data_IF_150836956374
#
_entry.id   IF_150836956374
#
_cell.length_a   1.000
_cell.length_b   1.000
_cell.length_c   1.000
_cell.angle_alpha   90.00
_cell.angle_beta   90.00
_cell.angle_gamma   90.00
#
_symmetry.space_group_name_H-M   'P 1'
#
loop_
_entity.id
_entity.type
_entity.pdbx_description
1 polymer ?
#
# COMPACT_ATOMS: atom_id res chain seq x y z
N UNK A 1 70.06 -11.20 44.14
CA UNK A 1 70.77 -11.86 44.50
C UNK A 1 70.28 -13.30 44.41
N UNK A 2 70.62 -13.94 43.51
CA UNK A 2 70.56 -15.56 43.97
C UNK A 2 69.47 -16.43 42.90
N UNK A 3 69.33 -17.34 41.87
CA UNK A 3 70.11 -18.19 41.44
C UNK A 3 69.21 -19.27 41.35
N UNK A 4 68.98 -19.80 40.33
CA UNK A 4 68.38 -20.84 39.75
C UNK A 4 68.62 -22.28 40.47
N UNK A 5 67.82 -23.81 40.35
CA UNK A 5 67.59 -24.17 38.80
C UNK A 5 66.80 -25.22 38.90
N UNK A 6 66.30 -25.57 37.42
CA UNK A 6 65.51 -26.40 36.73
C UNK A 6 65.85 -27.77 36.95
N UNK A 7 64.79 -28.91 37.45
CA UNK A 7 65.00 -30.10 35.93
C UNK A 7 63.95 -30.80 35.64
N UNK A 8 64.22 -31.47 34.58
CA UNK A 8 63.55 -31.87 33.46
C UNK A 8 62.87 -33.56 34.30
N UNK A 9 61.80 -33.86 33.90
CA UNK A 9 61.64 -35.14 33.65
C UNK A 9 60.36 -35.34 32.85
N UNK A 10 60.55 -36.32 31.11
CA UNK A 10 59.48 -37.21 30.92
C UNK A 10 59.06 -38.24 31.13
N UNK A 11 57.83 -38.11 31.26
CA UNK A 11 57.03 -39.80 31.13
C UNK A 11 56.05 -39.89 30.45
N UNK A 12 56.32 -40.16 28.75
CA UNK A 12 54.88 -40.93 27.90
C UNK A 12 54.48 -41.41 28.43
N UNK A 13 52.91 -41.64 28.36
CA UNK A 13 51.69 -42.58 27.86
C UNK A 13 50.89 -42.39 27.37
N UNK A 14 50.36 -42.69 26.11
CA UNK A 14 49.02 -43.74 26.28
C UNK A 14 48.12 -42.64 25.56
N UNK A 15 47.82 -42.86 24.27
CA UNK A 15 46.81 -42.46 23.10
C UNK A 15 45.55 -43.39 23.54
N UNK A 16 44.58 -42.36 23.70
CA UNK A 16 42.99 -43.43 23.35
C UNK A 16 42.23 -42.09 22.32
N UNK A 17 42.12 -42.20 21.35
CA UNK A 17 41.12 -42.02 20.65
C UNK A 17 39.92 -42.75 20.65
N UNK A 18 38.97 -41.77 21.26
CA UNK A 18 37.43 -41.52 21.14
C UNK A 18 36.91 -40.54 19.79
N UNK A 19 36.85 -41.46 18.82
CA UNK A 19 35.94 -40.96 17.64
C UNK A 19 34.89 -40.60 18.21
N UNK A 20 34.41 -39.49 18.29
CA UNK A 20 33.14 -38.35 18.26
C UNK A 20 32.16 -38.29 17.13
N UNK A 21 31.65 -39.43 16.52
CA UNK A 21 30.75 -39.16 15.01
C UNK A 21 29.92 -38.16 15.16
N UNK A 22 29.94 -36.95 15.09
CA UNK A 22 28.73 -35.63 15.23
C UNK A 22 28.24 -35.81 13.97
N UNK A 23 27.29 -37.02 13.64
CA UNK A 23 25.90 -37.14 12.92
C UNK A 23 25.10 -35.68 13.31
N UNK A 24 26.33 -35.01 12.05
CA UNK A 24 25.08 -33.53 11.30
C UNK A 24 23.88 -34.48 10.99
N UNK A 25 22.58 -33.59 11.60
CA UNK A 25 21.56 -34.12 11.27
C UNK A 25 21.42 -32.82 10.44
N UNK A 26 21.91 -32.67 8.87
CA UNK A 26 21.43 -31.52 7.99
C UNK A 26 19.57 -31.87 7.73
N UNK A 27 19.08 -31.34 9.01
CA UNK A 27 17.04 -31.06 8.34
C UNK A 27 17.36 -30.25 7.16
N UNK A 28 16.69 -30.74 6.05
CA UNK A 28 16.59 -30.17 4.71
C UNK A 28 15.39 -29.37 5.39
N UNK A 29 15.87 -27.21 5.22
CA UNK A 29 15.05 -26.10 5.22
C UNK A 29 14.15 -26.62 4.16
N UNK A 30 13.22 -27.21 4.00
CA UNK A 30 12.00 -27.05 3.27
C UNK A 30 11.70 -25.33 3.23
N UNK A 31 12.44 -24.61 2.37
CA UNK A 31 11.97 -23.27 1.95
C UNK A 31 10.82 -23.79 1.21
N UNK A 32 9.64 -23.70 1.47
CA UNK A 32 8.61 -23.71 0.94
C UNK A 32 8.31 -22.70 0.14
N UNK A 33 8.48 -22.65 -0.93
CA UNK A 33 7.95 -21.22 -1.90
C UNK A 33 7.03 -21.01 -1.37
N UNK A 34 6.28 -19.67 -0.95
CA UNK A 34 5.30 -18.98 -0.29
C UNK A 34 4.55 -18.78 -2.02
N UNK A 35 3.62 -19.57 -2.47
CA UNK A 35 2.88 -19.38 -3.17
C UNK A 35 1.42 -18.90 -2.76
N UNK A 36 0.75 -18.01 -3.83
CA UNK A 36 -0.39 -17.71 -3.23
C UNK A 36 -1.39 -18.51 -2.83
N UNK A 37 -2.46 -19.47 -2.24
CA UNK A 37 -3.16 -20.13 -2.12
C UNK A 37 -4.37 -19.98 -3.16
N UNK A 38 -4.35 -21.61 -4.13
CA UNK A 38 -5.76 -21.74 -4.91
C UNK A 38 -6.93 -21.23 -4.44
N UNK A 39 -7.83 -20.93 -4.97
CA UNK A 39 -9.24 -20.24 -4.86
C UNK A 39 -10.11 -21.91 -3.99
N UNK A 40 -9.63 -23.41 -4.49
CA UNK A 40 -10.23 -24.18 -3.74
C UNK A 40 -9.52 -24.15 -2.01
N UNK A 41 -8.75 -23.79 -1.45
CA UNK A 41 -7.83 -23.63 -0.41
C UNK A 41 -8.73 -22.76 0.07
N UNK A 42 -8.43 -20.95 -0.39
CA UNK A 42 -9.03 -20.03 0.29
C UNK A 42 -10.40 -20.58 0.43
N UNK A 43 -11.63 -20.76 -0.28
CA UNK A 43 -13.27 -21.31 0.02
C UNK A 43 -12.63 -22.30 1.47
N UNK A 44 -11.84 -23.25 1.89
CA UNK A 44 -12.32 -24.09 2.90
C UNK A 44 -11.92 -23.36 4.37
N UNK A 45 -10.24 -22.52 3.99
CA UNK A 45 -9.89 -21.66 4.75
C UNK A 45 -10.58 -20.30 5.32
N UNK A 46 -11.43 -19.90 4.31
CA UNK A 46 -11.53 -18.39 4.62
C UNK A 46 -10.68 -17.53 3.23
N UNK A 47 -11.18 -16.27 2.81
CA UNK A 47 -10.19 -15.16 2.19
C UNK A 47 -10.04 -14.44 3.39
N UNK A 48 -8.66 -14.01 3.07
CA UNK A 48 -7.85 -13.08 4.06
C UNK A 48 -7.69 -11.69 3.24
N UNK A 49 -8.12 -10.89 3.43
CA UNK A 49 -8.07 -9.64 3.01
C UNK A 49 -7.14 -8.50 4.14
N UNK A 50 -6.17 -8.07 3.34
CA UNK A 50 -5.24 -6.75 3.90
C UNK A 50 -5.99 -5.13 3.44
N UNK A 51 -6.27 -4.67 4.37
CA UNK A 51 -6.61 -2.95 4.50
C UNK A 51 -5.77 -2.18 5.48
N UNK A 52 -5.44 -1.15 4.61
CA UNK A 52 -5.00 0.10 5.13
C UNK A 52 -5.51 0.18 6.35
N UNK A 53 -4.61 1.14 7.87
CA UNK A 53 -5.28 1.32 8.71
C UNK A 53 -5.97 2.94 8.90
N UNK A 54 -5.43 3.95 7.81
CA UNK A 54 -5.45 5.12 7.62
C UNK A 54 -6.01 5.83 6.31
N UNK A 55 -6.31 4.94 5.38
CA UNK A 55 -6.84 5.70 4.12
C UNK A 55 -7.71 6.33 3.66
N UNK A 56 -8.56 7.92 4.50
CA UNK A 56 -9.84 7.88 4.25
C UNK A 56 -10.23 8.38 2.93
N UNK A 57 -10.98 8.43 2.26
CA UNK A 57 -12.16 8.15 2.98
C UNK A 57 -12.65 6.63 1.96
N UNK A 58 -11.48 5.57 2.01
CA UNK A 58 -11.70 4.60 1.34
C UNK A 58 -11.70 3.30 2.60
N UNK A 59 -10.91 3.52 3.33
CA UNK A 59 -10.57 2.64 4.40
C UNK A 59 -9.58 3.23 5.51
N UNK A 60 -10.53 3.38 7.07
CA UNK A 60 -9.90 3.96 8.28
C UNK A 60 -10.67 3.15 9.07
N UNK A 61 -10.30 3.38 10.59
CA UNK A 61 -10.92 2.47 11.88
C UNK A 61 -11.14 4.13 12.78
N UNK A 62 -12.29 4.29 13.07
CA UNK A 62 -13.15 5.08 14.01
C UNK A 62 -13.76 4.03 14.68
N UNK A 63 -13.57 4.92 15.79
CA UNK A 63 -14.28 4.05 16.78
C UNK A 63 -13.85 2.71 17.24
N UNK A 64 -12.89 2.11 17.18
CA UNK A 64 -12.04 0.64 16.76
C UNK A 64 -13.03 0.09 16.02
N UNK A 65 -13.82 0.43 14.77
CA UNK A 65 -14.50 -0.17 13.45
C UNK A 65 -14.00 0.26 12.85
N UNK A 66 -13.64 -1.11 11.50
CA UNK A 66 -13.73 -0.38 10.41
C UNK A 66 -14.48 0.30 9.64
N UNK A 67 -13.95 1.45 8.68
CA UNK A 67 -15.08 2.04 8.40
C UNK A 67 -14.51 3.19 7.11
N UNK A 68 -15.60 3.14 5.93
CA UNK A 68 -15.43 3.58 4.84
C UNK A 68 -15.70 2.68 3.59
N UNK A 69 -15.42 3.28 2.43
CA UNK A 69 -16.03 2.57 1.15
C UNK A 69 -15.66 1.47 1.27
N UNK A 70 -14.30 0.90 1.05
CA UNK A 70 -13.67 -0.18 1.09
C UNK A 70 -14.17 -1.58 2.40
N UNK A 71 -14.60 -0.61 3.49
CA UNK A 71 -15.03 -1.53 4.68
C UNK A 71 -16.19 -1.57 4.53
N UNK A 72 -16.83 -1.16 4.03
CA UNK A 72 -18.70 -1.65 3.53
C UNK A 72 -19.13 -2.31 2.16
N UNK A 73 -18.04 -2.56 1.67
CA UNK A 73 -17.72 -3.65 0.42
C UNK A 73 -17.16 -4.40 1.09
N UNK A 74 -16.26 -5.00 1.59
CA UNK A 74 -16.07 -6.14 2.60
C UNK A 74 -17.19 -6.58 3.42
N UNK A 75 -17.81 -5.60 4.10
CA UNK A 75 -19.27 -6.04 4.42
C UNK A 75 -20.31 -6.86 3.88
N UNK A 76 -20.43 -6.25 3.00
CA UNK A 76 -21.64 -6.83 1.64
C UNK A 76 -20.78 -8.23 1.15
N UNK A 77 -19.32 -8.49 0.91
CA UNK A 77 -19.17 -9.60 0.37
C UNK A 77 -18.70 -10.34 1.40
N UNK A 78 -18.93 -9.74 2.69
CA UNK A 78 -19.06 -11.16 3.81
C UNK A 78 -20.27 -11.78 3.90
N UNK A 79 -21.33 -10.90 3.60
CA UNK A 79 -22.96 -11.34 2.99
C UNK A 79 -22.92 -12.29 1.87
N UNK A 80 -22.06 -11.74 1.05
CA UNK A 80 -22.57 -12.71 -0.49
C UNK A 80 -21.40 -13.76 -0.35
N UNK A 81 -20.61 -13.88 0.05
CA UNK A 81 -19.40 -14.92 -0.05
C UNK A 81 -19.72 -16.54 0.65
N UNK A 82 -19.90 -17.44 -0.21
CA UNK A 82 -19.91 -18.69 0.44
C UNK A 82 -19.28 -19.29 1.39
N UNK A 83 -18.15 -18.37 1.82
CA UNK A 83 -16.88 -18.62 2.99
C UNK A 83 -16.51 -17.79 3.57
N UNK A 84 -15.92 -17.62 5.06
CA UNK A 84 -15.55 -16.51 5.70
C UNK A 84 -14.38 -15.79 4.97
N UNK A 85 -15.07 -14.45 5.40
CA UNK A 85 -13.99 -13.27 4.78
C UNK A 85 -12.95 -12.63 6.28
N UNK A 86 -11.64 -13.03 6.47
CA UNK A 86 -10.97 -12.80 7.41
C UNK A 86 -10.22 -10.96 6.99
N UNK A 87 -10.68 -10.11 7.56
CA UNK A 87 -9.89 -8.96 7.73
C UNK A 87 -8.16 -9.11 8.40
N UNK A 88 -7.08 -8.55 8.15
CA UNK A 88 -6.24 -7.84 8.47
C UNK A 88 -5.97 -6.20 7.79
N UNK A 89 -5.94 -5.29 9.37
CA UNK A 89 -5.86 -3.72 9.36
C UNK A 89 -4.32 -3.90 10.21
N UNK A 90 -3.70 -3.22 8.94
CA UNK A 90 -2.35 -2.61 9.13
C UNK A 90 -1.86 -1.15 8.22
N UNK A 91 -1.04 -1.06 8.67
CA UNK A 91 0.16 0.22 8.04
C UNK A 91 0.00 -0.76 6.20
N UNK A 92 0.07 0.04 5.85
CA UNK A 92 0.19 0.31 4.06
C UNK A 92 1.31 -0.36 3.59
N UNK A 93 2.81 -0.15 4.56
CA UNK A 93 3.70 -0.68 3.90
C UNK A 93 4.03 -2.10 4.16
N UNK A 94 3.93 -2.98 2.97
CA UNK A 94 3.86 -4.70 2.99
C UNK A 94 2.90 -4.72 2.43
N UNK A 95 1.48 -4.02 2.67
CA UNK A 95 0.10 -4.69 2.35
C UNK A 95 0.30 -5.73 0.75
N UNK A 96 0.96 -4.81 -0.06
CA UNK A 96 1.19 -5.26 -1.74
C UNK A 96 2.24 -6.25 -1.57
N UNK A 97 3.46 -6.33 -0.77
CA UNK A 97 3.96 -7.22 -1.08
C UNK A 97 3.70 -8.84 -0.20
N UNK A 98 3.01 -8.53 0.85
CA UNK A 98 2.07 -9.98 1.31
C UNK A 98 1.15 -10.45 0.48
N UNK A 99 0.36 -9.65 -0.70
CA UNK A 99 -0.52 -10.33 -1.19
C UNK A 99 0.88 -11.05 -2.27
N UNK A 100 1.57 -10.48 -3.12
CA UNK A 100 2.38 -10.87 -3.95
C UNK A 100 2.82 -12.63 -3.41
N UNK A 101 3.35 -12.60 -2.30
CA UNK A 101 3.78 -13.77 -1.83
C UNK A 101 2.81 -14.56 -1.05
N UNK A 102 1.45 -14.31 -1.06
CA UNK A 102 0.98 -15.41 -0.54
C UNK A 102 0.52 -15.49 0.94
N UNK A 103 1.38 -14.36 1.57
CA UNK A 103 0.26 -13.79 2.98
C UNK A 103 -1.15 -13.74 3.10
N UNK A 104 -1.62 -12.30 2.03
CA UNK A 104 -2.60 -12.30 2.04
C UNK A 104 -3.13 -12.98 0.38
N UNK A 105 -4.78 -12.62 0.83
CA UNK A 105 -4.70 -13.29 -0.99
C UNK A 105 -5.69 -12.17 -1.40
N UNK A 106 -6.10 -11.20 -0.83
CA UNK A 106 -6.13 -9.91 -2.10
C UNK A 106 -5.93 -8.65 -0.71
N UNK A 107 -5.66 -7.58 -1.43
CA UNK A 107 -5.44 -6.23 -0.68
C UNK A 107 -6.93 -5.33 -1.14
N UNK A 108 -7.56 -5.22 -0.09
CA UNK A 108 -8.41 -3.95 -0.38
C UNK A 108 -8.64 -3.03 0.03
N UNK A 109 -7.89 -2.07 -0.57
CA UNK A 109 -6.87 -0.93 -0.21
C UNK A 109 -6.85 0.19 -1.08
N UNK A 110 -7.80 0.78 -1.73
CA UNK A 110 -7.81 1.59 -3.20
C UNK A 110 -6.18 1.81 -3.60
N UNK A 111 -5.76 0.58 -3.67
CA UNK A 111 -4.00 0.20 -4.43
C UNK A 111 -4.16 0.88 -5.89
N UNK A 112 -3.49 1.83 -6.38
CA UNK A 112 -3.47 2.63 -7.51
C UNK A 112 -2.65 1.49 -8.70
N UNK A 113 -3.10 0.60 -9.74
CA UNK A 113 -2.69 0.37 -10.29
C UNK A 113 -1.49 0.66 -11.12
N UNK A 114 -0.79 0.05 -11.26
CA UNK A 114 0.91 0.81 -11.94
C UNK A 114 1.53 -0.31 -12.79
N UNK A 115 2.57 0.06 -13.92
CA UNK A 115 3.20 -1.26 -14.93
C UNK A 115 3.87 -2.00 -13.38
N UNK A 116 4.61 -1.36 -12.37
CA UNK A 116 5.45 -2.52 -11.83
C UNK A 116 4.72 -3.00 -10.73
N UNK A 117 3.78 -2.81 -10.64
CA UNK A 117 2.65 -3.57 -9.57
C UNK A 117 2.35 -4.67 -10.23
N UNK A 118 1.88 -4.25 -11.80
CA UNK A 118 1.00 -5.67 -12.59
C UNK A 118 2.48 -6.49 -13.15
N UNK A 119 3.52 -6.63 -12.40
CA UNK A 119 4.17 -7.38 -12.44
C UNK A 119 4.12 -8.24 -11.73
N UNK A 120 4.13 -8.23 -10.76
CA UNK A 120 3.62 -9.10 -9.02
C UNK A 120 1.94 -9.37 -8.71
N UNK A 121 1.11 -8.57 -9.35
CA UNK A 121 0.07 -8.50 -8.96
C UNK A 121 -1.12 -8.09 -10.15
N UNK A 122 -2.29 -9.33 -10.04
CA UNK A 122 -3.36 -8.81 -10.91
C UNK A 122 -4.22 -7.89 -10.11
N UNK A 123 -5.12 -6.92 -10.58
CA UNK A 123 -5.84 -6.13 -9.82
C UNK A 123 -7.28 -6.20 -10.83
N UNK A 124 -8.36 -5.95 -9.75
CA UNK A 124 -9.97 -5.93 -10.63
C UNK A 124 -10.48 -4.98 -11.21
N UNK A 125 -11.25 -4.59 -11.62
CA UNK A 125 -11.71 -3.57 -12.26
C UNK A 125 -11.65 -2.44 -11.31
N UNK A 126 -11.21 -1.01 -11.93
CA UNK A 126 -11.00 0.12 -11.27
C UNK A 126 -12.56 0.61 -10.11
N UNK A 127 -12.46 0.70 -9.07
CA UNK A 127 -13.23 1.15 -8.37
C UNK A 127 -13.47 3.18 -8.46
N UNK A 128 -12.72 3.84 -8.37
CA UNK A 128 -12.36 5.18 -8.69
C UNK A 128 -11.80 6.19 -9.62
N UNK A 129 -11.91 7.00 -9.74
CA UNK A 129 -10.60 7.96 -10.62
C UNK A 129 -9.75 8.07 -9.44
N UNK A 130 -8.41 8.27 -9.40
CA UNK A 130 -7.27 8.63 -8.03
C UNK A 130 -6.42 9.59 -8.67
N UNK A 131 -6.65 10.30 -9.51
CA UNK A 131 -5.96 11.23 -10.19
C UNK A 131 -5.09 11.80 -9.26
N UNK A 132 -3.92 12.92 -9.06
CA UNK A 132 -3.22 13.00 -8.49
C UNK A 132 -3.35 14.32 -8.09
N UNK A 133 -3.39 15.08 -7.11
CA UNK A 133 -2.85 16.80 -6.82
C UNK A 133 -2.59 16.63 -5.61
N UNK A 134 -2.30 18.40 -5.78
CA UNK A 134 -1.56 18.61 -4.16
C UNK A 134 -2.31 19.58 -3.36
N UNK A 135 -2.40 19.12 -2.10
CA UNK A 135 -2.66 20.31 -0.91
C UNK A 135 -2.21 20.73 -0.64
N UNK A 136 -2.01 22.42 0.03
CA UNK A 136 -1.34 23.11 0.54
C UNK A 136 -2.17 23.68 1.62
N UNK A 137 -1.45 24.38 3.05
CA UNK A 137 -2.31 25.45 3.95
C UNK A 137 -2.92 26.20 3.11
N UNK A 138 -3.92 26.65 3.79
CA UNK A 138 -4.78 27.82 2.97
C UNK A 138 -4.57 28.84 3.14
N UNK A 139 -3.63 29.64 4.48
CA UNK A 139 -2.77 30.77 4.42
C UNK A 139 -1.54 30.56 4.16
N UNK A 140 -1.36 30.11 3.35
CA UNK A 140 0.05 29.87 2.71
C UNK A 140 -0.59 30.51 1.12
N UNK A 141 -0.02 31.59 1.14
CA UNK A 141 -0.43 32.66 -0.74
C UNK A 141 0.64 32.51 -1.16
N UNK A 142 1.94 31.64 -0.98
CA UNK A 142 3.62 31.17 -1.71
C UNK A 142 3.23 30.45 -3.21
N UNK A 143 1.95 29.78 -2.93
CA UNK A 143 1.52 28.72 -3.27
C UNK A 143 0.20 28.54 -4.61
N UNK A 144 0.26 29.25 -5.51
CA UNK A 144 -1.07 29.66 -6.44
C UNK A 144 -1.41 28.59 -7.59
N UNK A 145 -0.11 27.80 -8.02
CA UNK A 145 -0.56 27.05 -9.40
C UNK A 145 0.73 25.93 -9.27
N UNK A 146 1.06 25.30 -10.04
CA UNK A 146 2.35 24.29 -10.17
C UNK A 146 3.37 24.90 -10.27
N UNK A 147 3.32 26.05 -10.67
CA UNK A 147 4.96 26.42 -11.06
C UNK A 147 5.75 27.11 -9.79
N UNK A 148 4.76 27.30 -8.88
CA UNK A 148 5.48 27.60 -7.29
C UNK A 148 5.42 26.87 -6.56
N UNK A 149 5.15 25.19 -6.99
CA UNK A 149 6.11 24.21 -6.18
C UNK A 149 7.13 23.77 -6.10
N UNK A 150 7.80 24.73 -7.39
CA UNK A 150 9.36 24.11 -7.80
C UNK A 150 10.29 25.01 -6.26
N UNK A 151 11.17 23.78 -6.23
CA UNK A 151 12.23 23.99 -5.46
C UNK A 151 11.39 23.82 -4.01
N UNK A 152 10.16 23.59 -3.71
CA UNK A 152 9.13 23.04 -2.37
C UNK A 152 9.46 22.01 -1.50
N UNK A 153 9.40 22.01 -0.55
CA UNK A 153 9.21 19.96 0.07
C UNK A 153 8.23 19.94 -0.14
N UNK A 154 8.02 18.47 -0.99
CA UNK A 154 7.09 17.63 -0.38
C UNK A 154 6.94 16.67 0.60
N UNK A 155 5.47 16.69 1.02
CA UNK A 155 5.09 15.37 1.63
C UNK A 155 3.91 14.34 0.52
N UNK A 156 4.73 12.84 1.17
CA UNK A 156 4.08 11.51 0.24
C UNK A 156 4.10 10.53 1.13
N UNK A 157 3.29 9.24 1.22
CA UNK A 157 3.35 8.09 1.65
C UNK A 157 4.91 7.58 0.89
N UNK A 158 5.39 6.50 1.96
CA UNK A 158 6.67 5.88 1.36
C UNK A 158 5.90 4.76 0.62
N UNK A 159 6.41 4.32 -0.58
CA UNK A 159 6.09 3.04 -1.33
C UNK A 159 4.61 3.37 -1.93
N UNK A 160 4.23 4.37 -1.93
CA UNK A 160 3.17 4.83 -2.62
C UNK A 160 3.25 4.63 -4.26
N UNK A 161 2.42 4.75 -4.66
CA UNK A 161 1.97 4.99 -6.73
C UNK A 161 2.18 6.49 -6.59
N UNK A 162 1.88 7.39 -5.67
CA UNK A 162 2.20 9.10 -5.60
C UNK A 162 3.88 9.56 -5.76
N UNK A 163 4.14 8.88 -4.62
CA UNK A 163 5.57 8.80 -4.41
C UNK A 163 6.33 8.53 -5.73
N UNK A 164 6.06 6.91 -6.54
CA UNK A 164 6.42 6.39 -8.00
C UNK A 164 6.36 7.99 -8.81
N UNK A 165 4.89 8.38 -8.74
CA UNK A 165 4.60 9.22 -9.91
C UNK A 165 5.57 10.90 -9.81
N UNK A 166 5.65 11.44 -8.99
CA UNK A 166 6.63 12.64 -8.32
C UNK A 166 7.09 12.91 -9.72
N UNK A 167 8.48 12.15 -10.49
CA UNK A 167 8.40 12.62 -11.56
C UNK A 167 7.81 13.42 -12.84
N UNK A 168 6.47 12.92 -12.71
CA UNK A 168 5.70 13.70 -13.59
C UNK A 168 5.51 15.24 -13.12
N UNK A 169 5.50 15.22 -12.17
CA UNK A 169 5.31 16.75 -11.36
C UNK A 169 6.55 17.07 -11.74
N UNK A 170 7.58 16.76 -11.51
CA UNK A 170 9.20 17.13 -12.19
C UNK A 170 8.76 17.24 -13.20
N UNK A 171 8.46 16.95 -14.27
CA UNK A 171 8.67 17.11 -15.74
C UNK A 171 7.85 18.24 -16.08
N UNK A 172 6.28 18.69 -15.60
CA UNK A 172 5.24 19.95 -15.32
C UNK A 172 6.15 20.96 -15.08
N UNK A 173 7.23 20.65 -14.16
CA UNK A 173 7.72 21.87 -13.14
C UNK A 173 8.95 22.60 -14.31
N UNK A 174 9.69 21.45 -14.93
CA UNK A 174 10.70 21.82 -15.56
C UNK A 174 10.65 22.17 -16.91
N UNK A 175 9.68 22.30 -17.17
CA UNK A 175 8.39 23.16 -18.58
C UNK A 175 8.85 24.73 -18.24
N UNK A 176 8.54 24.90 -16.92
CA UNK A 176 8.72 26.30 -16.78
C UNK A 176 9.87 27.09 -15.88
N UNK A 177 11.21 26.31 -16.46
CA UNK A 177 12.63 26.25 -15.97
C UNK A 177 12.54 26.08 -14.10
N UNK A 178 11.76 25.40 -13.47
CA UNK A 178 11.98 25.34 -12.13
C UNK A 178 11.89 23.69 -12.14
N UNK A 179 11.89 22.81 -10.67
CA UNK A 179 12.63 21.32 -10.33
C UNK A 179 11.45 20.88 -9.42
N UNK A 180 11.85 19.40 -9.04
CA UNK A 180 10.89 18.76 -8.05
C UNK A 180 11.95 19.36 -7.00
N UNK A 181 11.39 19.79 -5.61
CA UNK A 181 12.02 20.14 -4.19
C UNK A 181 12.53 18.95 -3.42
N UNK A 182 12.80 19.04 -2.18
CA UNK A 182 13.06 17.99 -1.17
C UNK A 182 11.76 16.98 -1.33
N UNK A 183 11.38 15.95 -0.89
CA UNK A 183 10.86 14.42 -0.88
C UNK A 183 11.17 14.19 0.31
N UNK A 184 9.97 14.18 1.58
CA UNK A 184 9.78 13.69 2.71
C UNK A 184 9.04 12.47 2.73
N UNK A 185 9.19 11.52 3.26
CA UNK A 185 8.38 10.52 2.95
C UNK A 185 7.40 9.82 4.26
N UNK A 186 6.27 9.50 4.72
CA UNK A 186 5.63 9.37 5.60
C UNK A 186 5.33 8.21 5.65
N UNK A 187 5.37 7.16 6.77
CA UNK A 187 4.53 6.18 7.05
C UNK A 187 3.01 5.98 6.72
N UNK A 188 2.60 7.39 7.16
CA UNK A 188 1.20 7.64 6.76
C UNK A 188 0.46 9.20 6.26
N UNK A 189 -0.67 9.13 5.58
CA UNK A 189 -0.90 10.45 4.99
C UNK A 189 -1.20 11.37 6.29
N UNK A 190 -1.99 10.94 7.40
CA UNK A 190 -2.29 11.73 8.64
C UNK A 190 -0.81 12.27 8.95
N UNK A 191 0.27 11.58 9.20
CA UNK A 191 1.67 12.35 9.41
C UNK A 191 1.84 13.37 8.83
N UNK A 192 1.90 12.74 7.23
CA UNK A 192 1.79 13.85 6.51
C UNK A 192 1.24 14.99 6.30
N UNK A 193 0.32 14.87 6.86
CA UNK A 193 -1.19 16.34 6.89
C UNK A 193 -0.84 16.81 8.33
N UNK A 194 -0.52 16.51 9.29
CA UNK A 194 0.05 16.81 10.21
C UNK A 194 1.52 17.83 10.27
N UNK A 195 2.12 17.69 9.58
CA UNK A 195 4.13 18.15 9.33
C UNK A 195 3.31 19.30 7.59
N UNK A 196 2.45 18.90 7.45
CA UNK A 196 1.55 20.11 6.61
C UNK A 196 1.55 21.57 7.35
N UNK A 197 0.59 20.57 8.34
CA UNK A 197 -0.13 21.45 8.83
C UNK A 197 0.77 22.77 10.27
N UNK A 198 1.89 21.87 10.41
CA UNK A 198 2.88 23.11 11.13
C UNK A 198 3.62 23.23 10.30
N UNK A 199 3.94 23.28 9.09
CA UNK A 199 4.73 23.85 8.20
C UNK A 199 6.25 23.70 7.74
N UNK A 200 6.01 21.64 8.16
CA UNK A 200 7.45 21.16 7.89
C UNK A 200 7.26 20.96 7.08
N UNK A 201 6.63 20.41 6.01
CA UNK A 201 6.43 20.44 4.71
C UNK A 201 5.27 21.31 4.02
N UNK A 202 5.51 22.10 2.48
CA UNK A 202 5.04 22.81 2.05
C UNK A 202 3.84 22.54 1.49
N UNK A 203 4.05 21.28 1.27
CA UNK A 203 2.20 20.53 0.47
C UNK A 203 2.39 18.95 0.32
N UNK A 204 1.85 18.42 0.11
CA UNK A 204 1.29 17.24 0.05
C UNK A 204 0.55 16.81 -0.98
N UNK A 205 0.99 15.60 -1.57
CA UNK A 205 0.33 14.93 -2.56
C UNK A 205 -0.33 13.97 -2.28
N UNK A 206 -1.76 13.49 -2.89
CA UNK A 206 -2.71 12.55 -3.10
C UNK A 206 -4.01 12.36 -3.75
N UNK A 207 -4.29 11.20 -3.99
CA UNK A 207 -5.55 11.27 -4.70
C UNK A 207 -6.51 12.34 -4.38
N UNK A 208 -7.32 13.12 -5.83
CA UNK A 208 -8.58 13.80 -5.63
C UNK A 208 -9.44 13.61 -4.31
N UNK A 209 -9.85 12.23 -4.40
CA UNK A 209 -10.88 11.88 -3.34
C UNK A 209 -10.52 12.07 -1.94
N UNK A 210 -9.35 11.52 -1.40
CA UNK A 210 -8.72 11.73 -0.36
C UNK A 210 -8.19 12.98 0.18
N UNK A 211 -7.85 14.13 -0.65
CA UNK A 211 -8.03 15.75 -0.58
C UNK A 211 -9.16 16.47 -0.27
N UNK A 212 -10.47 16.14 -1.18
CA UNK A 212 -11.36 16.90 -0.95
C UNK A 212 -11.90 16.17 0.54
N UNK A 213 -11.81 14.58 1.30
CA UNK A 213 -12.14 14.57 2.32
C UNK A 213 -11.08 15.22 3.67
N UNK A 214 -10.15 15.35 3.13
CA UNK A 214 -9.05 16.10 3.77
C UNK A 214 -9.19 17.41 4.34
N UNK A 215 -9.64 18.33 3.20
CA UNK A 215 -10.28 20.15 2.94
C UNK A 215 -11.99 19.91 3.83
N UNK A 216 -12.58 18.97 3.53
CA UNK A 216 -13.71 19.17 4.69
C UNK A 216 -13.44 18.71 6.27
N UNK A 217 -12.54 17.57 6.10
CA UNK A 217 -12.53 17.50 7.76
C UNK A 217 -11.45 18.47 8.25
N UNK A 218 -11.04 19.27 7.58
CA UNK A 218 -9.97 20.07 8.21
C UNK A 218 -9.71 21.56 6.93
N UNK A 219 -10.52 23.13 7.36
CA UNK A 219 -10.52 23.96 6.23
C UNK A 219 -9.61 24.51 6.67
N UNK A 220 -8.01 24.12 7.15
CA UNK A 220 -6.81 24.40 7.05
C UNK A 220 -6.44 24.55 6.03
N UNK A 221 -6.78 23.41 5.13
CA UNK A 221 -6.11 23.03 3.93
C UNK A 221 -6.87 23.46 3.28
N UNK A 222 -6.20 23.57 1.22
CA UNK A 222 -6.86 23.98 0.50
C UNK A 222 -6.41 23.01 -0.56
N UNK A 223 -6.43 22.64 -1.45
CA UNK A 223 -6.72 21.24 -2.74
C UNK A 223 -6.15 22.41 -3.72
N UNK A 224 -4.97 21.98 -4.36
CA UNK A 224 -4.32 22.91 -5.91
C UNK A 224 -4.99 21.97 -6.85
N UNK A 225 -3.64 22.08 -8.05
CA UNK A 225 -4.09 21.51 -9.37
C UNK A 225 -3.65 20.37 -9.21
N UNK A 226 -3.98 19.37 -10.51
CA UNK A 226 -3.92 17.86 -10.59
C UNK A 226 -2.06 18.06 -11.14
N UNK A 227 -1.37 16.91 -10.45
CA UNK A 227 0.06 16.79 -10.78
C UNK A 227 0.74 15.76 -11.29
N UNK A 228 -0.60 15.02 -11.52
CA UNK A 228 -0.25 13.51 -12.77
C UNK A 228 -1.07 13.55 -13.78
N UNK A 229 -1.68 12.55 -14.09
CA UNK A 229 -2.37 12.09 -15.36
C UNK A 229 -3.19 10.89 -14.66
N UNK A 230 -4.29 10.91 -15.57
CA UNK A 230 -5.25 9.55 -15.22
C UNK A 230 -4.77 8.77 -14.34
N UNK A 231 -5.02 8.11 -13.32
CA UNK A 231 -4.87 7.06 -12.63
C UNK A 231 -6.30 5.97 -11.89
N UNK A 232 -6.10 4.81 -11.65
CA UNK A 232 -7.15 4.31 -11.14
C UNK A 232 -6.97 3.66 -10.14
N UNK A 233 -7.27 3.04 -8.41
CA UNK A 233 -7.05 2.35 -7.79
C UNK A 233 -7.97 1.20 -7.93
N UNK A 234 -7.75 -0.03 -7.45
CA UNK A 234 -8.38 -1.19 -7.59
C UNK A 234 -7.74 -2.53 -6.35
N UNK A 235 -8.64 -3.57 -6.52
CA UNK A 235 -7.91 -4.51 -5.62
C UNK A 235 -6.91 -5.31 -6.53
N UNK A 236 -6.31 -5.60 -5.31
CA UNK A 236 -5.13 -6.80 -5.63
C UNK A 236 -4.68 -7.89 -5.38
N UNK A 237 -4.83 -8.62 -6.19
CA UNK A 237 -4.63 -10.12 -5.99
C UNK A 237 -3.07 -10.47 -6.43
N UNK A 238 -2.73 -12.02 -6.01
CA UNK A 238 -0.90 -12.03 -6.65
C UNK A 238 -1.40 -12.39 -7.70
N UNK A 239 -0.36 -12.29 -8.82
CA UNK A 239 -0.22 -12.60 -10.05
C UNK A 239 -0.58 -14.04 -10.03
N UNK A 240 -1.37 -14.36 -11.15
CA UNK A 240 -1.91 -15.46 -11.78
C UNK A 240 -2.81 -16.34 -11.04
N UNK A 241 -3.42 -15.67 -10.35
CA UNK A 241 -4.67 -16.07 -9.10
C UNK A 241 -6.07 -15.50 -9.79
N UNK A 242 -5.80 -16.25 -11.47
CA UNK A 242 -7.51 -16.19 -11.87
C UNK A 242 -8.43 -16.07 -11.77
N UNK A 243 -8.54 -17.20 -10.48
CA UNK A 243 -9.92 -17.83 -10.28
C UNK A 243 -10.53 -16.95 -9.31
N UNK A 244 -9.75 -16.39 -8.06
CA UNK A 244 -10.10 -15.45 -7.04
C UNK A 244 -10.37 -13.86 -8.14
N UNK A 245 -9.31 -13.54 -8.94
CA UNK A 245 -9.41 -12.56 -9.67
C UNK A 245 -11.20 -12.16 -10.06
N UNK A 246 -11.03 -13.38 -10.82
CA UNK A 246 -13.18 -13.84 -11.60
C UNK A 246 -13.38 -13.09 -10.59
N UNK A 247 -13.90 -14.13 -9.48
CA UNK A 247 -14.73 -14.36 -7.98
C UNK A 247 -14.63 -12.40 -7.89
N UNK A 248 -13.74 -11.87 -7.28
CA UNK A 248 -14.25 -10.62 -7.01
C UNK A 248 -14.86 -9.62 -8.06
N UNK A 249 -14.13 -9.86 -9.33
CA UNK A 249 -14.38 -9.25 -11.07
C UNK A 249 -16.48 -9.07 -10.60
N UNK A 250 -16.43 -10.38 -10.73
CA UNK A 250 -17.75 -10.98 -10.46
C UNK A 250 -18.86 -10.01 -9.24
N UNK A 251 -18.34 -9.89 -7.94
CA UNK A 251 -19.07 -9.50 -7.03
C UNK A 251 -19.23 -8.06 -6.77
N UNK A 252 -17.80 -7.39 -7.52
CA UNK A 252 -17.69 -5.85 -8.20
C UNK A 252 -18.90 -5.48 -9.34
N UNK A 253 -18.61 -6.72 -10.37
CA UNK A 253 -19.82 -5.81 -10.96
C UNK A 253 -21.43 -6.14 -10.52
N UNK A 254 -22.06 -7.39 -9.88
CA UNK A 254 -22.96 -7.34 -8.63
C UNK A 254 -23.20 -5.95 -8.16
N UNK A 255 -22.29 -5.43 -7.15
CA UNK A 255 -22.35 -4.40 -6.63
C UNK A 255 -22.84 -3.11 -7.80
N UNK A 256 -22.08 -3.36 -8.84
CA UNK A 256 -22.46 -1.98 -9.93
C UNK A 256 -23.90 -2.27 -10.38
N UNK A 257 -24.31 -3.57 -10.58
CA UNK A 257 -25.50 -4.16 -10.98
C UNK A 257 -26.79 -3.54 -10.45
N UNK A 258 -26.53 -3.80 -9.02
CA UNK A 258 -27.38 -3.38 -8.21
C UNK A 258 -27.82 -1.86 -7.73
N UNK A 259 -26.85 -0.86 -8.13
CA UNK A 259 -26.55 -0.01 -7.64
C UNK A 259 -25.70 0.41 -6.16
N UNK A 260 -25.80 -0.37 -5.85
CA UNK A 260 -25.30 -0.21 -4.38
C UNK A 260 -23.88 0.32 -4.47
N UNK A 261 -23.31 -0.13 -5.84
CA UNK A 261 -21.59 0.48 -5.69
C UNK A 261 -21.65 1.94 -5.90
N UNK A 262 -22.86 2.38 -6.39
CA UNK A 262 -22.67 4.24 -7.15
C UNK A 262 -23.58 4.72 -5.41
N UNK A 263 -24.07 4.23 -5.03
CA UNK A 263 -24.47 4.44 -3.63
C UNK A 263 -23.16 4.60 -2.53
N UNK A 264 -22.27 3.63 -2.63
CA UNK A 264 -21.55 3.87 -1.52
C UNK A 264 -20.43 4.76 -2.00
N UNK A 265 -20.04 4.98 -3.73
CA UNK A 265 -19.29 5.85 -4.36
C UNK A 265 -19.99 7.28 -3.40
N UNK A 266 -21.31 7.77 -3.80
CA UNK A 266 -21.65 9.19 -3.65
C UNK A 266 -21.69 8.83 -2.27
N UNK A 267 -21.89 8.45 -0.93
CA UNK A 267 -21.94 8.36 0.30
C UNK A 267 -20.61 8.90 0.60
N UNK A 268 -19.26 8.14 0.51
CA UNK A 268 -17.67 8.34 0.76
C UNK A 268 -17.43 9.33 -0.04
N UNK A 269 -17.12 9.39 -1.21
CA UNK A 269 -16.88 9.94 -2.11
C UNK A 269 -17.32 11.64 -2.70
N UNK A 270 -18.85 11.89 -2.46
CA UNK A 270 -19.34 12.42 -2.74
C UNK A 270 -20.09 12.46 -3.92
N UNK A 271 -19.80 11.54 -4.56
CA UNK A 271 -19.95 11.62 -6.56
C UNK A 271 -19.92 9.93 -6.67
N UNK A 272 -20.09 9.88 -8.00
CA UNK A 272 -20.35 8.24 -8.26
C UNK A 272 -19.51 8.49 -9.33
N UNK A 273 -19.12 7.35 -10.28
CA UNK A 273 -17.99 7.51 -11.38
C UNK A 273 -18.51 6.23 -12.59
N UNK A 274 -19.60 7.09 -13.66
CA UNK A 274 -20.34 5.75 -14.21
C UNK A 274 -19.59 4.89 -15.32
N UNK A 275 -18.44 6.47 -15.73
CA UNK A 275 -17.41 5.68 -16.35
C UNK A 275 -16.32 5.27 -16.53
N UNK A 276 -15.88 4.31 -15.02
CA UNK A 276 -14.84 3.84 -14.75
C UNK A 276 -14.70 2.41 -16.06
N UNK A 277 -13.54 2.46 -16.21
CA UNK A 277 -13.30 1.52 -17.39
C UNK A 277 -12.93 -0.07 -16.88
N UNK A 278 -13.18 -1.13 -17.75
CA UNK A 278 -13.53 -2.25 -17.05
C UNK A 278 -12.32 -2.82 -16.88
N UNK A 279 -11.30 -2.44 -17.52
CA UNK A 279 -9.47 -2.61 -17.48
C UNK A 279 -8.92 -1.28 -17.83
N UNK A 280 -7.35 -1.44 -17.21
CA UNK A 280 -7.36 -0.68 -17.00
C UNK A 280 -5.46 -0.34 -17.33
N UNK A 281 -4.97 -0.09 -18.85
CA UNK A 281 -3.29 -0.03 -18.41
C UNK A 281 -2.94 0.98 -18.31
N UNK A 282 -2.05 0.99 -17.24
CA UNK A 282 -1.23 2.03 -17.09
C UNK A 282 -0.25 2.69 -17.76
N UNK A 283 0.09 3.63 -17.78
CA UNK A 283 1.31 4.31 -18.59
C UNK A 283 2.53 4.51 -18.17
N UNK A 284 2.75 4.10 -16.78
CA UNK A 284 3.78 4.48 -15.93
C UNK A 284 3.65 2.99 -15.05
#
# INVERSE_FOLDING_TARGET
>A
MTMYPLTCSNVLSRRLMLGLLAAQFAMPMLIGNAQAAGFDEIKKRGLIVATEDDFRPFEFVKDGKPTGFDNELIEDLRTSAPFEIKQEILPWTGILAGVSTGKYDVAITAAIITKERKQSLDFTSPIADATHYYVKRKDDKSISSIKDLSGKTVGVQAGSALLARLPELGAMLEKDGGKLGKIVEYTSYPEAYQDLALGRVDYVVNTIINLKTLVAEKPVFEVGQAVSGKSFPAWAVAKDNKELLAFLNEFIAKEKASGRFAELQKKWFGEAFPDLPVAFEPEF
#
